data_IF_017700564351
#
_entry.id   IF_017700564351
#
_cell.length_a   1.000
_cell.length_b   1.000
_cell.length_c   1.000
_cell.angle_alpha   90.00
_cell.angle_beta   90.00
_cell.angle_gamma   90.00
#
_symmetry.space_group_name_H-M   'P 1'
#
loop_
_entity.id
_entity.type
_entity.pdbx_description
1 polymer ?
#
# COMPACT_ATOMS: atom_id res chain seq x y z
N UNK A 1 -12.18 33.65 -16.51
CA UNK A 1 -12.59 33.40 -15.04
C UNK A 1 -13.40 32.16 -15.24
N UNK A 2 -12.47 31.06 -14.47
CA UNK A 2 -13.11 28.81 -14.52
C UNK A 2 -14.09 29.89 -13.84
N UNK A 3 -15.53 29.56 -14.14
CA UNK A 3 -16.50 29.12 -13.61
C UNK A 3 -16.46 27.79 -12.89
N UNK A 4 -16.27 27.97 -11.61
CA UNK A 4 -16.58 26.64 -10.69
C UNK A 4 -17.86 25.67 -11.14
N UNK A 5 -17.57 24.46 -11.54
CA UNK A 5 -18.68 23.63 -11.58
C UNK A 5 -18.75 23.25 -10.68
N UNK A 6 -19.67 22.77 -10.01
CA UNK A 6 -20.28 22.34 -8.27
C UNK A 6 -19.47 20.65 -8.54
N UNK A 7 -18.58 21.05 -7.77
CA UNK A 7 -17.27 19.36 -7.27
C UNK A 7 -18.34 18.82 -7.09
N UNK A 8 -18.17 17.51 -7.93
CA UNK A 8 -18.89 16.19 -7.21
C UNK A 8 -18.22 15.33 -5.90
N UNK A 9 -19.19 15.07 -5.29
CA UNK A 9 -18.03 14.31 -3.78
C UNK A 9 -17.25 13.16 -4.54
N UNK A 10 -16.38 13.58 -3.84
CA UNK A 10 -15.28 11.78 -3.80
C UNK A 10 -15.77 11.00 -3.68
N UNK A 11 -15.86 10.07 -5.04
CA UNK A 11 -16.46 8.19 -4.02
C UNK A 11 -15.26 7.59 -3.71
N UNK A 12 -16.02 6.89 -3.14
CA UNK A 12 -14.89 5.64 -2.68
C UNK A 12 -14.66 4.57 -3.54
N UNK A 13 -13.49 4.16 -3.37
CA UNK A 13 -12.93 3.25 -4.48
C UNK A 13 -13.15 1.88 -3.46
N UNK A 14 -13.42 0.88 -4.26
CA UNK A 14 -13.51 -0.64 -3.81
C UNK A 14 -13.28 -1.50 -5.16
N UNK A 15 -12.29 -2.36 -4.68
CA UNK A 15 -12.23 -3.94 -5.78
C UNK A 15 -12.22 -5.16 -4.69
N UNK A 16 -13.57 -6.02 -5.16
CA UNK A 16 -13.19 -6.75 -4.64
C UNK A 16 -12.96 -7.83 -5.40
N UNK A 17 -11.99 -7.35 -6.80
CA UNK A 17 -11.43 -8.54 -7.38
C UNK A 17 -12.18 -9.41 -7.45
N UNK A 18 -13.42 -9.63 -7.61
CA UNK A 18 -14.24 -11.09 -8.16
C UNK A 18 -14.26 -10.90 -9.82
N UNK A 19 -14.03 -10.00 -10.46
CA UNK A 19 -13.71 -9.85 -12.16
C UNK A 19 -12.87 -10.71 -12.81
N UNK A 20 -12.60 -10.91 -14.06
CA UNK A 20 -11.45 -11.69 -14.62
C UNK A 20 -10.35 -10.22 -15.20
N UNK A 21 -10.32 -9.07 -14.90
CA UNK A 21 -9.45 -8.13 -14.92
C UNK A 21 -9.57 -7.03 -13.56
N UNK A 22 -8.21 -6.29 -13.14
CA UNK A 22 -7.94 -5.37 -12.55
C UNK A 22 -9.06 -4.08 -13.18
N UNK A 23 -9.83 -3.16 -12.02
CA UNK A 23 -9.98 -2.37 -12.98
C UNK A 23 -9.14 -1.29 -13.42
N UNK A 24 -9.89 0.33 -13.92
CA UNK A 24 -8.60 0.65 -14.81
C UNK A 24 -8.20 1.64 -13.79
N UNK A 25 -8.72 2.02 -13.20
CA UNK A 25 -7.83 3.11 -11.57
C UNK A 25 -6.51 2.40 -11.26
N UNK A 26 -6.30 1.21 -10.97
CA UNK A 26 -5.53 1.06 -10.87
C UNK A 26 -4.05 0.81 -12.05
N UNK A 27 -2.77 1.34 -11.34
CA UNK A 27 -1.65 2.39 -12.06
C UNK A 27 -0.26 1.56 -10.98
N UNK A 28 0.76 1.40 -12.32
CA UNK A 28 2.11 0.79 -11.27
C UNK A 28 3.36 1.57 -11.96
N UNK A 29 4.07 1.23 -11.74
CA UNK A 29 5.76 2.08 -12.39
C UNK A 29 6.28 1.22 -12.82
N UNK A 30 5.63 0.88 -14.01
CA UNK A 30 6.21 -0.11 -14.96
C UNK A 30 7.88 -0.01 -15.95
N UNK A 31 8.18 1.04 -16.04
CA UNK A 31 9.83 0.98 -15.80
C UNK A 31 10.50 0.01 -15.12
N UNK A 32 9.73 0.04 -13.52
CA UNK A 32 10.57 -0.59 -12.55
C UNK A 32 9.74 -1.49 -11.91
N UNK A 33 8.90 -1.93 -12.51
CA UNK A 33 8.34 -3.31 -12.43
C UNK A 33 7.53 -4.08 -13.22
N UNK A 34 7.18 -5.57 -13.60
CA UNK A 34 6.43 -6.13 -14.48
C UNK A 34 5.36 -6.20 -13.01
N UNK A 35 4.04 -6.21 -13.40
CA UNK A 35 2.76 -6.64 -12.40
C UNK A 35 2.36 -7.82 -13.27
N UNK A 36 2.24 -9.04 -12.53
CA UNK A 36 1.58 -10.36 -12.53
C UNK A 36 -0.09 -10.13 -11.68
N UNK A 37 -0.72 -10.13 -12.08
CA UNK A 37 -2.36 -9.85 -11.08
C UNK A 37 -3.31 -10.83 -12.01
N UNK A 38 -3.19 -12.41 -11.26
CA UNK A 38 -4.49 -13.33 -11.16
C UNK A 38 -5.77 -12.95 -10.13
N UNK A 39 -6.65 -12.55 -10.79
CA UNK A 39 -8.12 -12.63 -10.18
C UNK A 39 -8.78 -13.98 -9.90
N UNK A 40 -8.95 -14.45 -8.75
CA UNK A 40 -9.57 -16.18 -8.59
C UNK A 40 -10.00 -15.77 -7.20
N UNK A 41 -11.76 -15.74 -7.24
CA UNK A 41 -12.46 -15.99 -6.17
C UNK A 41 -12.79 -15.32 -5.41
N UNK A 42 -12.52 -13.60 -6.11
CA UNK A 42 -12.73 -12.26 -4.89
C UNK A 42 -11.14 -12.46 -4.37
N UNK A 43 -10.20 -12.83 -4.70
CA UNK A 43 -8.89 -12.82 -4.64
C UNK A 43 -7.83 -12.42 -5.30
N UNK A 44 -6.73 -10.87 -5.06
CA UNK A 44 -6.09 -10.80 -6.12
C UNK A 44 -4.89 -11.72 -5.48
N UNK A 45 -4.16 -12.25 -6.60
CA UNK A 45 -2.59 -12.90 -6.70
C UNK A 45 -1.85 -11.73 -7.43
N UNK A 46 -1.02 -11.05 -6.20
CA UNK A 46 0.03 -10.23 -6.88
C UNK A 46 1.38 -11.13 -6.92
N UNK A 47 1.88 -10.76 -8.26
CA UNK A 47 3.82 -10.72 -8.55
C UNK A 47 3.67 -9.96 -9.38
N UNK A 48 5.04 -10.57 -9.41
CA UNK A 48 5.78 -9.59 -10.48
C UNK A 48 7.28 -9.35 -10.54
N UNK A 49 7.78 -9.15 -11.50
CA UNK A 49 9.40 -9.00 -11.40
C UNK A 49 9.94 -7.60 -11.15
N UNK A 50 10.88 -7.18 -10.32
CA UNK A 50 11.47 -5.87 -10.08
C UNK A 50 12.36 -5.62 -11.07
N UNK A 51 12.45 -4.67 -11.42
CA UNK A 51 13.57 -4.39 -12.88
C UNK A 51 14.10 -2.52 -12.46
N UNK A 52 15.67 -2.47 -13.24
CA UNK A 52 16.17 -1.40 -13.13
C UNK A 52 16.64 -1.48 -11.89
N UNK A 53 17.13 -1.93 -10.94
CA UNK A 53 17.55 -1.66 -9.52
C UNK A 53 16.37 -1.91 -8.69
N UNK A 54 15.48 -1.96 -8.98
CA UNK A 54 14.23 -1.72 -8.10
C UNK A 54 14.60 -3.26 -7.08
N UNK A 55 14.77 -2.16 -5.87
CA UNK A 55 15.03 -3.49 -4.61
C UNK A 55 13.43 -3.43 -3.52
N UNK A 56 12.64 -3.37 -3.92
CA UNK A 56 11.33 -3.42 -3.27
C UNK A 56 10.47 -3.40 -3.68
N UNK A 57 10.33 -4.82 -4.62
CA UNK A 57 9.29 -5.70 -5.53
C UNK A 57 8.05 -4.66 -5.98
N UNK A 58 6.86 -5.02 -6.18
CA UNK A 58 5.97 -4.18 -7.14
C UNK A 58 4.44 -4.13 -6.53
N UNK A 59 4.24 -2.63 -6.86
CA UNK A 59 3.41 -1.74 -6.17
C UNK A 59 2.32 -1.57 -7.24
N UNK A 60 1.34 -2.20 -6.73
CA UNK A 60 -0.26 -2.07 -7.35
C UNK A 60 -0.88 -0.65 -6.94
N UNK A 61 -0.71 0.78 -7.29
CA UNK A 61 -1.02 1.85 -6.58
C UNK A 61 -2.32 2.65 -7.43
N UNK A 62 -3.39 3.50 -6.33
CA UNK A 62 -4.58 4.33 -7.00
C UNK A 62 -3.73 5.31 -6.95
N UNK A 63 -4.65 6.22 -7.34
CA UNK A 63 -4.07 8.16 -7.31
C UNK A 63 -5.22 8.43 -6.37
N UNK A 64 -4.58 8.93 -5.18
CA UNK A 64 -5.32 9.87 -3.99
C UNK A 64 -5.90 10.54 -4.49
N UNK A 65 -7.08 11.22 -4.56
CA UNK A 65 -7.95 12.02 -5.07
C UNK A 65 -8.43 13.35 -3.76
N UNK A 66 -7.86 13.40 -2.30
CA UNK A 66 -7.38 14.32 -1.16
C UNK A 66 -6.28 14.00 -0.45
N UNK A 67 -5.90 15.06 0.35
CA UNK A 67 -4.57 14.73 0.85
C UNK A 67 -5.27 14.16 2.44
N UNK A 68 -6.30 13.80 2.49
CA UNK A 68 -6.84 13.03 3.51
C UNK A 68 -7.72 11.57 2.78
N UNK A 69 -7.62 10.31 3.12
CA UNK A 69 -7.82 9.12 2.88
C UNK A 69 -7.69 7.85 3.61
N UNK A 70 -8.23 6.73 4.09
CA UNK A 70 -8.03 5.81 4.30
C UNK A 70 -7.49 4.55 3.11
N UNK A 71 -6.81 3.90 3.51
CA UNK A 71 -7.08 2.68 2.66
C UNK A 71 -7.21 1.40 3.92
N UNK A 72 -7.75 0.26 3.15
CA UNK A 72 -7.86 -1.18 4.03
C UNK A 72 -7.64 -2.47 3.17
N UNK A 73 -7.61 -3.24 3.56
CA UNK A 73 -6.93 -4.53 2.55
C UNK A 73 -7.19 -5.40 3.49
N UNK A 74 -7.66 -6.69 3.02
CA UNK A 74 -7.29 -7.93 3.93
C UNK A 74 -6.22 -8.96 3.28
N UNK A 75 -5.09 -9.58 3.68
CA UNK A 75 -4.07 -9.58 3.51
C UNK A 75 -4.08 -11.56 4.04
N UNK A 76 -4.03 -11.95 2.75
CA UNK A 76 -3.62 -13.83 3.48
C UNK A 76 -2.17 -14.17 3.33
N UNK A 77 -1.99 -14.64 4.49
CA UNK A 77 -0.88 -15.05 4.55
C UNK A 77 -0.40 -16.49 3.81
N UNK A 78 -0.14 -16.10 2.82
CA UNK A 78 0.59 -17.58 1.99
C UNK A 78 2.23 -17.00 1.46
N UNK A 79 3.11 -18.16 1.33
CA UNK A 79 4.27 -17.69 1.09
C UNK A 79 5.30 -16.69 1.87
N UNK A 80 6.52 -16.89 1.44
CA UNK A 80 6.98 -16.10 2.17
C UNK A 80 7.79 -14.09 2.12
N UNK A 81 7.26 -14.09 0.95
CA UNK A 81 7.73 -12.36 0.94
C UNK A 81 6.32 -11.46 0.98
N UNK A 82 7.17 -10.20 1.67
CA UNK A 82 6.12 -8.98 1.77
C UNK A 82 5.18 -8.57 1.17
N UNK A 83 4.16 -8.81 1.31
CA UNK A 83 2.85 -8.24 1.33
C UNK A 83 1.79 -7.50 2.19
N UNK A 84 1.53 -6.40 1.36
CA UNK A 84 0.44 -5.99 2.13
C UNK A 84 -0.05 -4.67 1.41
N UNK A 85 -0.30 -3.37 2.45
CA UNK A 85 -0.13 -1.79 1.65
C UNK A 85 0.95 -1.30 1.47
N UNK A 86 0.91 0.03 0.69
CA UNK A 86 2.24 0.57 0.32
C UNK A 86 1.44 2.13 0.45
N UNK A 87 2.57 3.19 1.06
CA UNK A 87 2.67 4.50 -0.02
C UNK A 87 3.66 4.72 -0.66
N UNK A 88 3.46 4.17 -2.15
CA UNK A 88 4.74 4.17 -3.06
C UNK A 88 4.52 6.02 -3.44
N UNK A 89 6.09 6.35 -3.33
CA UNK A 89 6.63 7.52 -3.87
C UNK A 89 7.05 7.18 -5.37
N UNK A 90 8.62 6.46 -5.19
CA UNK A 90 9.36 5.68 -6.30
C UNK A 90 9.57 4.42 -5.89
N UNK A 91 10.57 3.97 -6.60
CA UNK A 91 11.82 2.94 -6.50
C UNK A 91 12.20 2.77 -5.24
N UNK A 92 12.68 4.00 -4.98
CA UNK A 92 13.82 4.31 -3.49
C UNK A 92 13.00 5.40 -2.34
N UNK A 93 11.71 5.30 -3.02
CA UNK A 93 10.90 6.37 -1.31
C UNK A 93 9.62 5.60 -1.13
N UNK A 94 9.26 4.52 -0.36
CA UNK A 94 7.92 3.80 -0.24
C UNK A 94 7.90 3.81 1.67
N UNK A 95 7.04 3.06 1.75
CA UNK A 95 6.13 2.64 2.78
C UNK A 95 5.92 1.59 2.63
N UNK A 96 6.05 0.38 3.45
CA UNK A 96 5.43 -1.09 3.50
C UNK A 96 4.90 -1.08 4.92
N UNK A 97 3.41 -1.60 4.57
CA UNK A 97 3.05 -2.22 5.58
C UNK A 97 2.38 -3.58 5.20
N UNK A 98 2.34 -5.00 6.13
CA UNK A 98 2.63 -5.96 5.84
C UNK A 98 2.66 -6.87 6.65
N UNK A 99 2.61 -8.09 5.89
CA UNK A 99 3.42 -9.37 6.73
C UNK A 99 4.44 -9.77 5.51
N UNK A 100 5.32 -10.13 6.03
CA UNK A 100 6.85 -10.73 5.40
C UNK A 100 7.52 -12.22 6.52
N UNK A 101 7.03 -13.33 5.78
CA UNK A 101 7.31 -14.74 6.16
C UNK A 101 6.70 -15.02 7.38
N UNK A 102 6.60 -14.91 8.98
CA UNK A 102 6.39 -15.13 9.74
C UNK A 102 6.16 -13.98 11.11
N UNK A 103 6.36 -12.45 9.92
CA UNK A 103 6.02 -11.40 10.73
C UNK A 103 4.86 -10.26 10.01
N UNK A 104 4.36 -9.32 11.37
CA UNK A 104 3.85 -8.26 10.39
C UNK A 104 4.97 -7.46 10.65
N UNK A 105 5.42 -6.44 10.05
CA UNK A 105 6.05 -5.34 9.61
C UNK A 105 5.60 -4.09 9.31
N UNK A 106 6.15 -3.30 9.26
CA UNK A 106 5.97 -1.97 9.05
C UNK A 106 7.78 -1.15 8.42
N UNK A 107 7.90 -0.74 7.57
CA UNK A 107 9.62 -0.73 6.53
C UNK A 107 8.76 0.95 6.06
N UNK A 108 9.97 1.67 5.97
CA UNK A 108 10.30 2.51 5.14
C UNK A 108 11.78 2.90 4.58
N UNK A 109 11.20 2.80 3.62
CA UNK A 109 12.60 3.37 2.29
C UNK A 109 13.13 4.41 1.93
N UNK A 110 13.87 5.17 2.41
CA UNK A 110 13.87 6.88 1.51
C UNK A 110 15.33 6.88 1.44
N UNK A 111 15.31 7.14 0.44
CA UNK A 111 16.67 7.13 -0.79
C UNK A 111 17.20 6.10 -0.80
N UNK A 112 16.77 4.80 -1.22
CA UNK A 112 17.01 3.38 -0.78
C UNK A 112 18.17 2.88 0.56
N UNK A 113 17.20 3.39 1.36
CA UNK A 113 17.62 3.28 2.84
C UNK A 113 16.19 2.44 3.24
N UNK A 114 16.43 1.53 3.82
CA UNK A 114 15.34 0.95 4.78
C UNK A 114 15.46 0.76 6.27
N UNK A 115 14.45 1.12 6.84
CA UNK A 115 14.26 1.46 8.02
C UNK A 115 13.24 0.59 8.88
N UNK A 116 13.17 0.05 9.69
CA UNK A 116 12.27 -0.94 10.23
C UNK A 116 11.64 0.13 11.31
N UNK A 117 10.31 0.09 11.71
CA UNK A 117 9.56 1.57 12.42
C UNK A 117 8.61 -0.01 13.16
N UNK A 118 8.39 -1.12 12.65
CA UNK A 118 7.79 -1.90 13.82
C UNK A 118 7.62 -3.17 13.07
N UNK A 119 7.90 -4.37 14.21
CA UNK A 119 8.25 -5.85 13.85
C UNK A 119 7.22 -6.51 14.67
N UNK A 120 6.42 -7.71 14.65
CA UNK A 120 5.69 -8.73 15.70
C UNK A 120 5.63 -9.80 15.04
N UNK A 121 5.81 -11.02 15.88
CA UNK A 121 5.60 -12.03 15.50
C UNK A 121 4.01 -12.24 14.69
N UNK A 122 3.78 -12.60 13.52
CA UNK A 122 2.46 -13.13 12.67
C UNK A 122 2.31 -14.48 12.73
N UNK A 123 1.51 -15.50 13.23
CA UNK A 123 0.81 -16.94 13.20
C UNK A 123 -0.30 -17.08 12.61
N UNK A 124 -1.02 -16.26 12.41
CA UNK A 124 -2.48 -16.01 11.98
C UNK A 124 -2.36 -16.57 10.20
N UNK A 125 -3.62 -16.62 9.36
CA UNK A 125 -3.28 -16.84 8.12
C UNK A 125 -3.59 -15.95 7.43
N UNK A 126 -4.61 -14.96 8.32
CA UNK A 126 -4.88 -13.58 7.58
C UNK A 126 -5.19 -12.22 8.64
N UNK A 127 -5.24 -11.39 8.24
CA UNK A 127 -5.24 -10.05 8.51
C UNK A 127 -5.64 -9.23 8.07
N UNK A 128 -6.63 -8.00 8.66
CA UNK A 128 -6.86 -6.96 7.95
C UNK A 128 -6.11 -5.58 8.32
N UNK A 129 -5.19 -5.24 7.24
CA UNK A 129 -4.00 -4.15 6.87
C UNK A 129 -5.32 -2.85 6.96
N UNK A 130 -4.69 -1.62 7.59
CA UNK A 130 -5.32 -0.37 7.38
C UNK A 130 -4.13 0.66 7.28
N UNK A 131 -3.85 1.32 6.77
CA UNK A 131 -3.67 3.04 6.85
C UNK A 131 -4.53 4.08 6.67
N UNK A 132 -3.92 5.29 7.35
CA UNK A 132 -4.52 6.54 7.19
C UNK A 132 -3.57 7.64 6.66
N UNK A 133 -3.94 8.61 6.30
CA UNK A 133 -3.33 9.56 5.55
C UNK A 133 -3.64 11.04 5.86
N UNK A 134 -3.24 11.30 6.25
CA UNK A 134 -3.56 13.26 7.16
C UNK A 134 -3.23 13.91 6.47
N UNK A 135 -3.12 15.31 6.15
CA UNK A 135 -2.37 16.25 5.52
C UNK A 135 -1.56 15.65 3.79
N UNK A 136 -1.55 14.66 3.35
CA UNK A 136 -0.57 14.25 2.57
C UNK A 136 0.57 13.40 3.08
N UNK A 137 1.03 13.50 4.32
CA UNK A 137 2.21 13.63 4.76
C UNK A 137 2.09 12.84 6.66
N UNK A 138 1.29 13.11 7.38
CA UNK A 138 0.98 12.32 8.19
C UNK A 138 0.21 10.66 7.88
N UNK A 139 0.84 9.97 8.92
CA UNK A 139 0.67 8.23 8.59
C UNK A 139 0.54 7.81 9.28
N UNK A 140 -1.00 6.80 9.89
CA UNK A 140 -0.98 5.97 11.03
C UNK A 140 -1.16 4.71 10.17
N UNK A 141 -1.18 3.69 10.87
CA UNK A 141 -1.09 2.46 10.88
C UNK A 141 -1.71 0.77 12.08
N UNK A 142 -3.07 0.33 11.09
CA UNK A 142 -3.76 -0.19 12.25
C UNK A 142 -3.51 -1.40 11.57
N UNK A 143 -4.06 -2.74 12.49
CA UNK A 143 -4.08 -3.59 12.47
C UNK A 143 -5.73 -4.66 12.92
N UNK A 144 -6.10 -5.41 12.36
CA UNK A 144 -7.63 -5.74 12.59
C UNK A 144 -7.24 -7.33 12.55
N UNK A 145 -7.91 -8.46 13.15
CA UNK A 145 -8.24 -9.78 12.72
C UNK A 145 -9.45 -10.10 12.58
N UNK A 146 -10.48 -9.31 12.38
CA UNK A 146 -11.90 -9.14 12.43
C UNK A 146 -12.35 -8.49 11.19
N UNK A 147 -11.43 -7.21 11.18
CA UNK A 147 -11.68 -5.92 10.23
C UNK A 147 -12.58 -4.68 10.92
N UNK A 148 -12.72 -4.68 12.13
CA UNK A 148 -14.29 -4.30 12.86
C UNK A 148 -12.94 -3.06 13.55
N UNK A 149 -12.36 -4.07 14.71
CA UNK A 149 -11.77 -3.50 16.09
C UNK A 149 -10.41 -3.54 15.52
N UNK A 150 -9.97 -2.14 15.31
CA UNK A 150 -8.74 -1.83 14.71
C UNK A 150 -7.75 -1.31 16.03
N UNK A 151 -6.47 -1.90 15.60
CA UNK A 151 -5.46 -1.39 16.61
C UNK A 151 -4.08 -0.69 16.06
N UNK A 152 -3.90 0.44 16.96
CA UNK A 152 -2.86 0.89 16.15
C UNK A 152 -1.38 0.38 16.74
N UNK A 153 -0.47 0.30 15.54
CA UNK A 153 0.94 -0.03 15.61
C UNK A 153 2.06 0.94 16.22
N UNK A 154 1.22 2.07 16.77
CA UNK A 154 2.14 2.96 16.51
C UNK A 154 1.97 3.83 17.59
N UNK A 155 2.54 4.62 18.83
CA UNK A 155 1.94 5.50 19.84
C UNK A 155 1.86 6.80 19.04
N UNK A 156 2.91 6.81 18.32
CA UNK A 156 2.80 8.39 17.19
C UNK A 156 2.75 8.52 15.48
N UNK A 157 2.31 9.25 15.35
CA UNK A 157 2.04 9.12 13.47
C UNK A 157 3.24 9.00 12.94
N UNK A 158 3.80 8.49 12.20
CA UNK A 158 4.75 8.21 11.26
C UNK A 158 4.46 9.74 10.22
N UNK A 159 5.28 10.99 10.45
CA UNK A 159 5.40 12.23 9.77
C UNK A 159 6.48 12.01 8.39
N UNK A 160 6.28 11.57 7.22
CA UNK A 160 6.89 11.36 6.29
C UNK A 160 6.60 12.30 5.13
N UNK A 161 6.56 13.70 5.27
CA UNK A 161 6.66 14.89 4.40
C UNK A 161 8.52 14.95 3.76
N UNK A 162 9.56 14.23 4.42
CA UNK A 162 10.48 14.00 3.72
C UNK A 162 10.28 12.87 2.35
N UNK A 163 9.65 12.06 2.60
CA UNK A 163 9.36 10.63 1.41
C UNK A 163 8.76 11.46 0.30
N UNK A 164 8.28 12.60 0.19
CA UNK A 164 7.84 12.67 -1.19
C UNK A 164 8.73 14.37 -1.91
N UNK A 165 9.20 13.59 -2.96
CA UNK A 165 9.12 15.02 -3.65
C UNK A 165 8.38 16.07 -3.65
N UNK A 166 8.73 16.86 -4.21
CA UNK A 166 7.79 18.48 -4.31
C UNK A 166 6.68 18.29 -5.25
N UNK A 167 6.87 17.35 -6.28
CA UNK A 167 5.98 17.11 -7.54
C UNK A 167 5.89 16.09 -7.91
N UNK A 168 5.52 14.98 -6.31
CA UNK A 168 5.07 14.02 -6.44
C UNK A 168 4.04 13.79 -5.08
N UNK A 169 2.91 12.84 -5.37
CA UNK A 169 2.02 12.64 -4.51
C UNK A 169 2.55 11.22 -4.14
N UNK A 170 2.60 10.68 -2.85
CA UNK A 170 2.54 8.75 -2.36
C UNK A 170 0.99 8.64 -3.04
N UNK A 171 0.82 7.61 -3.56
CA UNK A 171 0.31 6.63 -4.14
C UNK A 171 -0.04 5.45 -2.89
N UNK A 172 -1.13 5.11 -2.61
CA UNK A 172 -1.83 4.11 -2.04
C UNK A 172 -2.13 3.02 -2.93
N UNK A 173 -1.40 1.90 -2.08
CA UNK A 173 -1.52 0.41 -2.62
C UNK A 173 -1.22 -0.16 -2.17
N UNK A 174 -1.18 -1.79 -2.69
CA UNK A 174 -0.93 -2.93 -2.64
C UNK A 174 0.87 -3.50 -3.30
N UNK A 175 1.10 -4.24 -2.49
CA UNK A 175 2.86 -4.65 -2.58
C UNK A 175 3.22 -5.71 -2.11
N UNK A 176 3.42 -6.52 -3.29
CA UNK A 176 4.34 -7.22 -2.75
C UNK A 176 5.86 -7.59 -3.54
N UNK A 177 6.38 -8.33 -2.55
CA UNK A 177 7.61 -8.28 -2.76
C UNK A 177 8.35 -9.63 -2.55
N UNK A 178 9.71 -10.09 -3.25
CA UNK A 178 10.09 -11.79 -2.77
C UNK A 178 9.37 -12.67 -3.18
N UNK A 179 9.46 -14.01 -2.68
CA UNK A 179 8.60 -15.36 -2.92
C UNK A 179 7.40 -15.70 -2.05
#
# INVERSE_FOLDING_TARGET
PFVGTKQEPLSDFEDNFKGNQLKVDWTWNYPFSDIHAVLKKGTLFLSGTPKNNNKYGTALCLRPQSPQYSCETKVINTGKGLKGLTLYGDDKNLIAWGIEGDKLILKVVKDDIESVLYDSAFASKEIYLKLEVEQGCIFHFYKSLDGKTWQSVQNTPFKGKSLIRWDRVQRPGLLHYGD
#
